data_IF_396036058917
#
_entry.id   IF_396036058917
#
_cell.length_a   1.000
_cell.length_b   1.000
_cell.length_c   1.000
_cell.angle_alpha   90.00
_cell.angle_beta   90.00
_cell.angle_gamma   90.00
#
_symmetry.space_group_name_H-M   'P 1'
#
loop_
_entity.id
_entity.type
_entity.pdbx_description
1 polymer ?
#
# COMPACT_ATOMS: atom_id res chain seq x y z
N UNK A 1 -39.74 39.98 -10.22
CA UNK A 1 -38.70 39.27 -9.07
C UNK A 1 -37.45 39.91 -8.92
N UNK A 2 -36.64 39.98 -7.89
CA UNK A 2 -36.19 41.03 -7.33
C UNK A 2 -34.58 41.21 -8.62
N UNK A 3 -33.79 42.09 -8.68
CA UNK A 3 -32.94 41.39 -10.06
C UNK A 3 -31.33 40.90 -8.97
N UNK A 4 -31.67 41.52 -7.96
CA UNK A 4 -30.73 40.99 -6.90
C UNK A 4 -30.77 39.65 -5.87
N UNK A 5 -32.27 39.33 -6.09
CA UNK A 5 -32.39 38.09 -6.13
C UNK A 5 -32.28 36.68 -7.41
N UNK A 6 -32.06 37.34 -8.48
CA UNK A 6 -31.71 36.90 -9.54
C UNK A 6 -30.27 36.92 -9.73
N UNK A 7 -29.13 38.00 -9.20
CA UNK A 7 -28.08 37.19 -9.51
C UNK A 7 -27.87 36.51 -8.20
N UNK A 8 -28.11 36.96 -7.29
CA UNK A 8 -27.85 36.09 -5.84
C UNK A 8 -28.03 34.77 -5.91
N UNK A 9 -29.25 34.11 -6.79
CA UNK A 9 -29.31 32.94 -7.28
C UNK A 9 -28.37 32.50 -8.00
N UNK A 10 -28.05 33.05 -9.55
CA UNK A 10 -26.96 32.95 -10.41
C UNK A 10 -25.42 32.57 -9.68
N UNK A 11 -25.26 33.53 -8.69
CA UNK A 11 -24.03 33.86 -8.41
C UNK A 11 -23.92 31.89 -7.26
N UNK A 12 -24.85 32.07 -6.46
CA UNK A 12 -24.75 30.43 -5.49
C UNK A 12 -24.48 29.51 -6.78
N UNK A 13 -25.23 28.99 -7.66
CA UNK A 13 -25.20 28.19 -8.57
C UNK A 13 -23.61 28.04 -8.80
N UNK A 14 -23.36 29.32 -9.15
CA UNK A 14 -22.14 29.37 -10.23
C UNK A 14 -21.10 28.55 -9.09
N UNK A 15 -21.15 29.30 -7.94
CA UNK A 15 -20.04 28.91 -6.89
C UNK A 15 -20.50 27.38 -6.74
N UNK A 16 -21.22 27.04 -6.02
CA UNK A 16 -21.93 25.57 -6.02
C UNK A 16 -21.23 24.63 -6.98
N UNK A 17 -21.66 24.96 -8.62
CA UNK A 17 -20.36 24.14 -9.22
C UNK A 17 -18.86 23.99 -9.62
N UNK A 18 -18.56 25.29 -9.10
CA UNK A 18 -17.13 25.61 -9.04
C UNK A 18 -16.47 24.43 -7.70
N UNK A 19 -17.73 24.51 -7.08
CA UNK A 19 -16.90 23.92 -5.42
C UNK A 19 -17.21 22.11 -5.98
N UNK A 20 -18.07 21.88 -6.40
CA UNK A 20 -18.58 20.52 -7.25
C UNK A 20 -17.08 20.20 -8.16
N UNK A 21 -16.51 20.96 -8.99
CA UNK A 21 -15.48 20.99 -9.96
C UNK A 21 -14.23 20.93 -9.45
N UNK A 22 -14.14 21.31 -8.40
CA UNK A 22 -12.88 21.61 -7.86
C UNK A 22 -12.70 20.10 -6.86
N UNK A 23 -13.90 20.14 -6.33
CA UNK A 23 -13.56 18.52 -5.63
C UNK A 23 -13.59 17.45 -6.99
N UNK A 24 -13.86 17.24 -7.64
CA UNK A 24 -14.21 16.11 -9.03
C UNK A 24 -12.65 16.21 -9.67
N UNK A 25 -11.99 17.19 -9.59
CA UNK A 25 -10.92 17.78 -9.80
C UNK A 25 -9.56 17.11 -9.13
N UNK A 26 -9.83 17.33 -7.77
CA UNK A 26 -9.44 17.53 -6.39
C UNK A 26 -9.24 15.88 -6.52
N UNK A 27 -10.16 15.20 -6.27
CA UNK A 27 -10.36 13.43 -6.64
C UNK A 27 -9.79 12.60 -7.65
N UNK A 28 -9.95 13.58 -8.78
CA UNK A 28 -9.26 13.02 -9.88
C UNK A 28 -7.61 12.90 -10.14
N UNK A 29 -7.20 13.94 -9.35
CA UNK A 29 -5.66 14.20 -9.39
C UNK A 29 -5.15 13.42 -8.52
N UNK A 30 -5.66 13.22 -7.21
CA UNK A 30 -5.00 12.02 -6.38
C UNK A 30 -5.66 10.88 -7.01
N UNK A 31 -6.76 10.34 -7.74
CA UNK A 31 -6.93 8.77 -7.99
C UNK A 31 -5.68 8.28 -9.49
N UNK A 32 -4.99 9.98 -10.22
CA UNK A 32 -4.31 9.27 -11.37
C UNK A 32 -3.11 8.63 -10.41
N UNK A 33 -2.69 6.99 -10.82
CA UNK A 33 -1.69 6.81 -10.56
C UNK A 33 -0.37 7.33 -10.67
N UNK A 34 0.59 7.49 -10.30
CA UNK A 34 1.82 8.04 -10.44
C UNK A 34 2.35 6.96 -11.08
N UNK A 35 2.56 7.25 -12.73
CA UNK A 35 3.02 6.17 -13.42
C UNK A 35 4.33 5.54 -12.68
N UNK A 36 4.63 4.39 -13.00
CA UNK A 36 6.43 3.78 -12.27
C UNK A 36 7.08 4.46 -13.19
N UNK A 37 8.42 4.82 -12.11
CA UNK A 37 9.24 5.38 -12.34
C UNK A 37 10.17 4.98 -13.73
N UNK A 38 10.18 5.02 -14.69
CA UNK A 38 10.80 4.60 -15.74
C UNK A 38 12.06 4.38 -15.37
N UNK A 39 12.72 2.95 -15.43
CA UNK A 39 14.44 2.90 -14.58
C UNK A 39 14.45 2.40 -13.83
N UNK A 40 12.89 1.50 -13.28
CA UNK A 40 13.36 0.56 -12.24
C UNK A 40 13.83 -0.78 -12.96
N UNK A 41 15.58 -1.29 -12.51
CA UNK A 41 15.50 -2.65 -12.97
C UNK A 41 15.00 -3.13 -12.52
N UNK A 42 15.29 -4.74 -13.05
CA UNK A 42 14.09 -6.18 -12.66
C UNK A 42 14.40 -5.88 -10.99
N UNK A 43 12.82 -5.79 -10.77
CA UNK A 43 12.79 -5.96 -8.86
C UNK A 43 12.49 -7.93 -9.06
N UNK A 44 13.68 -8.36 -9.13
CA UNK A 44 13.68 -9.57 -8.75
C UNK A 44 14.32 -9.61 -7.25
N UNK A 45 13.62 -10.86 -6.63
CA UNK A 45 14.61 -10.88 -5.17
C UNK A 45 15.36 -12.09 -5.40
N UNK A 46 16.50 -11.01 -4.69
CA UNK A 46 17.52 -11.93 -4.56
C UNK A 46 18.21 -11.81 -2.69
N UNK A 47 18.55 -13.26 -2.28
CA UNK A 47 18.53 -13.61 -0.92
C UNK A 47 17.99 -13.16 0.17
N UNK A 48 16.58 -13.04 0.07
CA UNK A 48 15.96 -12.32 0.72
C UNK A 48 15.64 -10.76 0.91
N UNK A 49 16.02 -10.04 -0.42
CA UNK A 49 16.30 -8.74 -0.52
C UNK A 49 15.00 -8.80 -1.42
N UNK A 50 13.71 -8.17 -1.37
CA UNK A 50 12.54 -7.85 -2.08
C UNK A 50 12.30 -6.32 -2.20
N UNK A 51 12.85 -6.30 -3.51
CA UNK A 51 12.81 -4.82 -4.25
C UNK A 51 11.21 -4.58 -4.17
N UNK A 52 10.69 -3.01 -3.63
CA UNK A 52 10.13 -2.55 -3.32
C UNK A 52 9.47 -1.02 -4.45
N UNK A 53 9.01 -0.64 -4.45
CA UNK A 53 8.28 0.48 -5.25
C UNK A 53 8.45 1.44 -4.18
N UNK A 54 7.74 1.55 -2.65
CA UNK A 54 7.76 2.22 -1.87
C UNK A 54 7.16 1.16 -0.60
N UNK A 55 7.73 2.32 0.41
CA UNK A 55 7.39 1.84 1.52
C UNK A 55 6.67 2.73 2.86
N UNK A 56 5.97 2.48 3.88
CA UNK A 56 4.87 3.17 4.16
C UNK A 56 4.98 3.01 5.65
N UNK A 57 4.53 3.89 6.25
CA UNK A 57 4.51 3.43 7.69
C UNK A 57 2.78 4.20 8.57
N UNK A 58 1.74 3.22 8.64
CA UNK A 58 0.54 3.65 9.02
C UNK A 58 -0.22 3.50 10.57
N UNK A 59 -1.42 3.11 10.71
CA UNK A 59 -2.08 2.55 11.99
C UNK A 59 -2.70 1.44 11.82
N UNK A 60 -2.08 0.83 13.11
CA UNK A 60 -2.92 -0.44 12.70
C UNK A 60 -4.64 -0.47 12.86
N UNK A 61 -5.52 -1.29 12.26
CA UNK A 61 -6.84 -0.95 12.27
C UNK A 61 -7.43 0.22 11.41
N UNK A 62 -6.69 1.14 10.88
CA UNK A 62 -6.64 2.04 9.73
C UNK A 62 -6.21 2.01 8.32
N UNK A 63 -6.99 1.42 7.30
CA UNK A 63 -6.48 1.15 5.83
C UNK A 63 -6.32 2.69 5.13
N UNK A 64 -5.29 2.25 4.69
CA UNK A 64 -5.58 3.25 3.50
C UNK A 64 -4.60 4.57 3.74
N UNK A 65 -4.40 4.61 5.57
CA UNK A 65 -3.85 6.05 5.61
C UNK A 65 -1.94 5.44 6.16
N UNK A 66 -1.39 6.32 5.11
CA UNK A 66 -0.64 6.74 5.54
C UNK A 66 0.26 7.71 6.09
N UNK A 67 1.18 7.71 7.08
CA UNK A 67 1.72 8.12 8.63
C UNK A 67 3.20 8.95 7.91
N UNK A 68 3.99 8.26 7.12
CA UNK A 68 4.60 8.53 6.07
C UNK A 68 5.33 7.65 5.05
N UNK A 69 6.11 8.04 4.28
CA UNK A 69 6.07 7.10 2.70
C UNK A 69 7.82 7.42 2.28
N UNK A 70 8.36 6.25 2.27
CA UNK A 70 9.25 6.65 1.30
C UNK A 70 9.87 5.84 0.32
N UNK A 71 9.53 6.49 -1.13
CA UNK A 71 9.67 6.02 -2.25
C UNK A 71 11.55 6.81 -3.01
N UNK A 72 12.42 6.88 -1.99
CA UNK A 72 13.70 7.17 -3.03
C UNK A 72 14.56 6.12 -2.32
N UNK A 73 13.98 5.75 -1.21
CA UNK A 73 15.29 4.52 -0.54
C UNK A 73 14.82 3.67 0.06
N UNK A 74 13.59 2.89 -0.38
CA UNK A 74 12.80 2.04 0.44
C UNK A 74 13.24 0.84 0.44
N UNK A 75 13.65 0.01 1.63
CA UNK A 75 14.33 -0.87 2.18
C UNK A 75 13.12 -2.34 2.34
N UNK A 76 13.34 -3.41 1.95
CA UNK A 76 12.74 -4.62 2.83
C UNK A 76 13.02 -5.64 2.42
N UNK A 77 13.98 -6.48 3.28
CA UNK A 77 14.78 -7.54 3.43
C UNK A 77 14.42 -8.73 4.23
N UNK A 78 14.06 -9.99 3.81
CA UNK A 78 13.81 -10.93 5.02
C UNK A 78 15.14 -11.77 4.77
N UNK A 79 15.60 -11.77 6.28
CA UNK A 79 16.72 -12.65 6.97
C UNK A 79 16.32 -13.51 7.34
N UNK A 80 17.24 -14.28 7.88
CA UNK A 80 16.95 -15.82 8.37
C UNK A 80 15.75 -15.91 9.62
N UNK A 81 16.09 -14.50 10.59
CA UNK A 81 15.62 -14.47 12.05
C UNK A 81 14.61 -13.03 11.82
N UNK A 82 14.47 -12.37 11.08
CA UNK A 82 14.31 -10.88 11.70
C UNK A 82 13.69 -10.31 10.01
N UNK A 83 12.77 -9.13 10.15
CA UNK A 83 12.58 -8.64 8.89
C UNK A 83 13.21 -6.97 8.96
N UNK A 84 14.23 -7.08 8.07
CA UNK A 84 15.07 -5.17 7.91
C UNK A 84 14.02 -4.64 6.79
N UNK A 85 13.87 -3.44 7.33
CA UNK A 85 12.98 -2.22 6.18
C UNK A 85 13.28 -0.98 6.82
N UNK A 86 12.88 -0.13 5.81
CA UNK A 86 13.33 1.20 5.81
C UNK A 86 11.95 2.19 5.61
N UNK A 87 11.17 2.94 6.12
CA UNK A 87 10.51 3.73 5.64
C UNK A 87 11.34 5.66 6.13
N UNK A 88 11.15 5.71 7.14
CA UNK A 88 11.97 7.23 7.66
C UNK A 88 13.41 6.41 8.04
N UNK A 89 13.90 5.78 8.75
CA UNK A 89 14.62 5.23 9.44
C UNK A 89 14.84 3.74 9.07
N UNK A 90 16.28 3.10 8.74
CA UNK A 90 15.86 1.43 8.98
C UNK A 90 15.70 0.89 10.51
N UNK A 91 14.63 0.09 10.44
CA UNK A 91 14.55 -0.95 11.46
C UNK A 91 14.11 -2.09 11.03
N UNK A 92 14.86 -2.93 12.12
CA UNK A 92 14.76 -4.28 12.05
C UNK A 92 13.96 -5.15 13.42
N UNK A 93 13.26 -6.20 12.69
CA UNK A 93 12.00 -6.91 14.23
C UNK A 93 12.19 -8.27 13.67
N UNK A 94 12.35 -9.01 14.64
CA UNK A 94 12.30 -10.76 14.35
C UNK A 94 10.96 -11.18 14.12
N UNK A 95 10.83 -12.15 13.24
CA UNK A 95 9.39 -12.45 13.26
C UNK A 95 8.58 -12.82 14.09
N UNK A 96 8.88 -13.16 15.26
CA UNK A 96 8.07 -13.54 16.35
C UNK A 96 7.53 -11.81 16.89
N UNK A 97 7.89 -10.58 16.38
CA UNK A 97 7.44 -9.11 16.82
C UNK A 97 6.21 -9.13 16.05
N UNK A 98 5.87 -9.78 14.39
CA UNK A 98 4.99 -9.88 13.69
C UNK A 98 4.00 -10.48 14.11
N UNK A 99 2.44 -9.42 14.63
CA UNK A 99 1.29 -10.08 14.72
C UNK A 99 0.75 -10.69 13.46
N UNK A 100 0.78 -10.23 12.42
CA UNK A 100 0.21 -11.06 11.59
C UNK A 100 0.76 -9.86 10.15
N UNK A 101 0.95 -10.56 8.64
CA UNK A 101 0.82 -10.08 7.92
C UNK A 101 -0.39 -10.38 6.71
N UNK A 102 -0.47 -9.27 5.85
CA UNK A 102 -2.04 -9.30 5.30
C UNK A 102 -1.16 -8.60 3.76
N UNK A 103 -2.12 -8.70 2.55
CA UNK A 103 -1.99 -8.38 1.42
C UNK A 103 -3.39 -7.17 1.44
N UNK A 104 -3.17 -6.45 0.57
CA UNK A 104 -4.10 -5.39 -0.26
C UNK A 104 -3.63 -5.03 -1.67
N UNK A 105 -4.43 -5.03 -2.10
CA UNK A 105 -4.42 -4.45 -4.01
C UNK A 105 -5.58 -3.67 -4.14
N UNK A 106 -4.83 -2.63 -4.88
CA UNK A 106 -5.38 -1.42 -4.64
C UNK A 106 -4.83 -0.37 -5.85
N UNK A 107 -5.49 0.33 -6.44
CA UNK A 107 -5.21 1.45 -7.72
C UNK A 107 -3.93 0.57 -8.39
N UNK A 108 -3.55 -0.53 -8.83
CA UNK A 108 -2.76 -1.18 -9.52
C UNK A 108 -1.02 -1.33 -8.47
N UNK A 109 -1.61 -1.31 -7.26
CA UNK A 109 -0.73 -1.32 -6.05
C UNK A 109 -1.18 -2.83 -5.72
N UNK A 110 0.15 -3.36 -5.12
CA UNK A 110 0.37 -4.65 -4.19
C UNK A 110 0.98 -4.44 -3.22
N UNK A 111 0.48 -4.31 -2.04
CA UNK A 111 0.53 -4.05 -1.00
C UNK A 111 0.72 -5.00 0.22
N UNK A 112 1.81 -5.44 0.72
CA UNK A 112 2.50 -6.16 1.94
C UNK A 112 2.26 -5.35 3.04
N UNK A 113 1.46 -6.05 4.01
CA UNK A 113 1.25 -5.06 5.53
C UNK A 113 1.72 -5.87 6.48
N UNK A 114 2.62 -5.11 7.46
CA UNK A 114 3.26 -5.96 8.41
C UNK A 114 2.52 -4.99 9.78
N UNK A 115 1.91 -6.05 10.40
CA UNK A 115 1.41 -5.52 11.63
C UNK A 115 2.27 -6.09 13.09
N UNK A 116 2.47 -5.34 14.30
CA UNK A 116 3.14 -5.80 14.68
C UNK A 116 2.76 -5.97 16.32
N UNK A 117 3.06 -6.79 17.50
CA UNK A 117 2.39 -6.87 18.30
C UNK A 117 2.24 -5.36 19.58
N UNK A 118 3.90 -5.28 20.01
CA UNK A 118 3.94 -3.88 20.42
C UNK A 118 3.81 -2.75 20.07
N UNK A 119 3.25 -2.79 18.78
CA UNK A 119 3.12 -1.02 18.04
C UNK A 119 1.68 -1.10 17.30
N UNK A 120 1.53 -0.41 17.64
CA UNK A 120 -0.05 0.29 16.87
C UNK A 120 0.38 1.05 15.81
N UNK A 121 1.65 0.71 14.84
CA UNK A 121 2.20 1.36 13.49
C UNK A 121 2.43 0.05 12.59
N UNK A 122 2.29 0.24 11.33
CA UNK A 122 1.93 -0.45 10.78
C UNK A 122 3.88 -0.08 9.96
N UNK A 123 4.29 -1.57 9.26
CA UNK A 123 5.09 -1.07 7.76
C UNK A 123 4.40 -1.92 6.94
N UNK A 124 4.33 -1.00 5.61
CA UNK A 124 3.48 -1.53 4.32
C UNK A 124 4.48 -1.52 3.57
N UNK A 125 4.79 -2.35 2.27
CA UNK A 125 5.87 -2.57 1.35
C UNK A 125 4.85 -2.80 -0.03
N UNK A 126 4.92 -1.52 -0.99
CA UNK A 126 4.46 -2.06 -2.59
C UNK A 126 5.41 -2.97 -2.81
N UNK A 127 4.73 -4.06 -3.50
CA UNK A 127 6.00 -5.15 -4.45
C UNK A 127 5.55 -4.73 -5.75
N UNK A 128 4.74 -3.67 -5.97
CA UNK A 128 4.40 -3.88 -7.68
C UNK A 128 3.30 -4.86 -8.40
N UNK A 129 3.00 -5.90 -7.89
CA UNK A 129 2.54 -7.26 -8.72
C UNK A 129 2.05 -8.17 -7.57
N UNK A 130 1.23 -8.55 -7.64
CA UNK A 130 0.63 -9.90 -6.99
C UNK A 130 1.80 -10.96 -7.32
N UNK A 131 1.81 -11.43 -8.38
CA UNK A 131 3.01 -12.37 -8.73
C UNK A 131 4.39 -12.28 -7.49
N UNK A 132 4.74 -10.98 -7.64
CA UNK A 132 6.35 -10.36 -6.52
C UNK A 132 5.42 -10.40 -5.05
N UNK A 133 3.65 -10.08 -4.43
CA UNK A 133 3.57 -10.21 -3.32
C UNK A 133 3.77 -11.43 -3.57
N UNK A 134 3.54 -12.48 -4.03
CA UNK A 134 3.64 -14.23 -3.61
C UNK A 134 4.25 -14.60 -3.46
N UNK A 135 5.69 -14.46 -4.23
CA UNK A 135 7.48 -14.65 -3.89
C UNK A 135 7.64 -14.17 -2.52
N UNK A 136 7.41 -12.87 -2.47
CA UNK A 136 7.76 -12.12 -1.46
C UNK A 136 7.18 -12.81 0.00
N UNK A 137 5.79 -12.98 -0.03
CA UNK A 137 5.22 -14.04 1.30
C UNK A 137 5.54 -15.44 1.14
N UNK A 138 6.15 -16.05 0.28
CA UNK A 138 6.90 -17.52 0.08
C UNK A 138 8.37 -17.12 0.91
N UNK A 139 8.84 -16.00 0.94
CA UNK A 139 10.09 -16.12 1.65
C UNK A 139 9.69 -16.03 3.01
N UNK A 140 8.69 -15.69 3.85
CA UNK A 140 8.14 -15.13 5.33
C UNK A 140 8.15 -17.35 5.74
N UNK A 141 9.22 -17.54 6.91
CA UNK A 141 8.95 -18.56 7.33
C UNK A 141 7.62 -18.40 8.04
N UNK A 142 7.60 -19.92 8.41
CA UNK A 142 6.01 -20.51 8.57
C UNK A 142 5.20 -19.98 10.18
N UNK A 143 6.12 -19.58 10.76
CA UNK A 143 5.93 -18.94 11.94
C UNK A 143 5.07 -17.39 12.01
N UNK A 144 5.98 -16.96 10.67
CA UNK A 144 4.66 -15.42 10.75
C UNK A 144 3.53 -15.88 10.09
N UNK A 145 2.35 -15.59 10.84
CA UNK A 145 1.22 -15.11 10.76
C UNK A 145 0.30 -14.49 9.73
N UNK A 146 0.16 -15.54 8.70
CA UNK A 146 -0.59 -15.06 7.51
C UNK A 146 -2.33 -14.44 7.58
N UNK A 147 -2.93 -13.62 7.11
CA UNK A 147 -4.04 -13.31 7.15
C UNK A 147 -4.96 -14.26 5.99
N UNK A 148 -5.94 -14.52 6.18
CA UNK A 148 -6.99 -15.03 4.89
C UNK A 148 -6.83 -14.46 3.57
N UNK A 149 -6.38 -13.40 3.34
CA UNK A 149 -5.87 -12.51 1.82
C UNK A 149 -4.53 -13.04 1.26
N UNK A 150 -3.75 -13.19 2.72
CA UNK A 150 -2.29 -13.05 2.08
C UNK A 150 -2.11 -15.16 1.69
N UNK A 151 -2.74 -15.57 2.80
CA UNK A 151 -2.45 -17.13 2.11
C UNK A 151 -3.64 -17.47 1.16
N UNK A 152 -4.17 -16.62 0.66
CA UNK A 152 -4.75 -17.19 -1.12
C UNK A 152 -3.75 -16.21 -1.96
N UNK A 153 -3.91 -15.29 -1.52
CA UNK A 153 -2.22 -14.66 -2.38
C UNK A 153 -0.98 -15.48 -2.90
N UNK A 154 -0.74 -16.42 -1.71
CA UNK A 154 0.17 -17.86 -1.83
C UNK A 154 -0.04 -18.37 -3.13
N UNK A 155 -1.21 -18.80 -3.03
CA UNK A 155 -1.80 -20.23 -4.29
C UNK A 155 -1.59 -19.62 -5.41
N UNK A 156 -0.46 -20.62 -6.27
CA UNK A 156 -0.93 -20.15 -7.75
C UNK A 156 -2.10 -20.26 -8.32
N UNK A 157 -1.62 -19.54 -9.42
CA UNK A 157 -2.81 -18.92 -9.89
C UNK A 157 -3.47 -19.95 -10.93
N UNK A 158 -3.18 -20.96 -10.48
CA UNK A 158 -3.86 -22.32 -11.60
C UNK A 158 -4.86 -22.83 -10.72
N UNK A 159 -5.04 -22.91 -9.71
CA UNK A 159 -5.75 -23.70 -8.53
C UNK A 159 -6.98 -22.85 -8.28
N UNK A 160 -7.72 -22.63 -9.06
CA UNK A 160 -9.47 -22.50 -8.94
C UNK A 160 -9.21 -23.95 -9.31
N UNK A 161 -10.71 -24.34 -8.25
CA UNK A 161 -11.26 -25.78 -8.06
C UNK A 161 -12.02 -25.89 -9.05
N UNK A 162 -11.61 -27.09 -9.54
CA UNK A 162 -12.70 -28.01 -9.93
C UNK A 162 -13.99 -28.78 -8.81
N UNK A 163 -15.18 -28.31 -9.34
CA UNK A 163 -16.01 -28.95 -8.43
C UNK A 163 -16.95 -29.14 -9.73
#
# INVERSE_FOLDING_TARGET
MDWMTVLGTVGVIVLQGLSFWFLYWLWKKLRTPKAPRAGAAPLAIKGGAVPVVASFTGLRGLPWVALATNSLNPVLRIESEQLVYRVLRQRERPFADIRQVDVREAYGTFNLIFEFHDARRTFVANVGTAARGAQALALLPESVPLSARAREALRPAGAKAGV
#
